data_IF_770494373899
#
_entry.id   IF_770494373899
#
_cell.length_a   1.000
_cell.length_b   1.000
_cell.length_c   1.000
_cell.angle_alpha   90.00
_cell.angle_beta   90.00
_cell.angle_gamma   90.00
#
_symmetry.space_group_name_H-M   'P 1'
#
loop_
_entity.id
_entity.type
_entity.pdbx_description
1 polymer ?
#
# COMPACT_ATOMS: atom_id res chain seq x y z
N UNK A 1 -10.03 -6.10 -1.23
CA UNK A 1 -9.10 -6.13 0.08
C UNK A 1 -9.20 -5.21 1.43
N UNK A 2 -8.79 -6.06 2.13
CA UNK A 2 -8.89 -5.76 3.67
C UNK A 2 -7.41 -4.98 4.58
N UNK A 3 -7.89 -3.67 4.91
CA UNK A 3 -6.75 -3.25 5.60
C UNK A 3 -6.37 -3.74 6.74
N UNK A 4 -5.95 -4.25 7.54
CA UNK A 4 -5.64 -4.91 8.72
C UNK A 4 -5.30 -3.80 9.41
N UNK A 5 -4.59 -2.65 9.11
CA UNK A 5 -4.11 -1.53 10.11
C UNK A 5 -4.02 -0.03 9.28
N UNK A 6 -4.46 0.91 9.77
CA UNK A 6 -4.45 2.02 9.35
C UNK A 6 -3.59 2.85 10.11
N UNK A 7 -2.51 2.29 11.25
CA UNK A 7 -2.27 3.09 11.55
C UNK A 7 -0.98 3.63 11.53
N UNK A 8 -0.16 2.62 10.43
CA UNK A 8 1.15 3.22 9.97
C UNK A 8 1.32 4.37 8.34
N UNK A 9 -0.61 4.01 7.96
CA UNK A 9 -0.59 5.07 7.00
C UNK A 9 -0.91 6.64 7.90
N UNK A 10 -1.10 6.18 8.81
CA UNK A 10 -1.68 8.06 9.51
C UNK A 10 -0.47 8.08 10.38
N UNK A 11 0.21 7.67 10.76
CA UNK A 11 1.45 8.24 11.37
C UNK A 11 2.43 8.63 10.42
N UNK A 12 2.44 7.98 9.05
CA UNK A 12 3.64 8.42 7.94
C UNK A 12 2.70 9.32 7.82
N UNK A 13 1.26 9.56 7.40
CA UNK A 13 0.81 11.16 7.15
C UNK A 13 1.30 11.96 8.00
N UNK A 14 1.32 12.14 9.14
CA UNK A 14 1.96 12.94 10.32
C UNK A 14 2.89 13.44 10.33
N UNK A 15 4.00 12.03 9.81
CA UNK A 15 5.59 12.41 10.00
C UNK A 15 5.91 12.85 8.70
N UNK A 16 5.49 12.93 7.87
CA UNK A 16 6.11 13.60 6.15
C UNK A 16 4.39 13.75 5.56
N UNK A 17 3.95 15.42 6.37
CA UNK A 17 3.23 15.95 5.44
C UNK A 17 3.15 16.56 4.28
N UNK A 18 4.04 16.29 3.32
CA UNK A 18 4.30 16.54 2.19
C UNK A 18 4.02 15.64 1.56
N UNK A 19 3.85 14.23 1.85
CA UNK A 19 3.15 12.99 1.43
C UNK A 19 2.36 12.19 1.80
N UNK A 20 1.31 13.11 2.45
CA UNK A 20 0.16 13.02 3.23
C UNK A 20 -0.84 12.56 2.37
N UNK A 21 -1.20 13.46 1.09
CA UNK A 21 -1.81 12.86 0.05
C UNK A 21 -1.55 11.90 -0.73
N UNK A 22 -0.47 11.19 -1.07
CA UNK A 22 0.04 10.15 -1.57
C UNK A 22 -0.29 8.78 -0.63
N UNK A 23 -0.08 8.69 0.64
CA UNK A 23 -0.17 7.63 1.58
C UNK A 23 -1.50 7.52 1.99
N UNK A 24 -2.45 8.47 2.20
CA UNK A 24 -4.07 8.57 1.54
C UNK A 24 -4.71 7.91 0.48
N UNK A 25 -4.05 8.31 -0.71
CA UNK A 25 -4.55 7.36 -2.19
C UNK A 25 -4.02 6.47 -1.82
N UNK A 26 -2.87 5.65 -1.56
CA UNK A 26 -2.68 4.19 -1.70
C UNK A 26 -3.42 3.63 -0.60
N UNK A 27 -3.80 4.24 0.99
CA UNK A 27 -4.76 3.68 1.58
C UNK A 27 -6.31 3.05 0.44
N UNK A 28 -6.88 3.89 0.22
CA UNK A 28 -8.21 4.53 -0.50
C UNK A 28 -7.73 2.97 -1.88
N UNK A 29 -7.23 3.54 -2.56
CA UNK A 29 -6.96 1.87 -3.14
C UNK A 29 -6.41 0.56 -2.94
N UNK A 30 -6.16 0.39 -1.98
CA UNK A 30 -6.02 -1.16 -1.00
C UNK A 30 -7.45 -1.36 -0.46
N UNK A 31 -8.26 -0.19 0.10
CA UNK A 31 -9.58 -0.54 0.47
C UNK A 31 -10.46 -0.90 -0.51
N UNK A 32 -10.70 -0.04 -1.39
CA UNK A 32 -11.87 0.12 -2.17
C UNK A 32 -11.59 -1.21 -3.57
N UNK A 33 -10.50 -1.47 -3.82
CA UNK A 33 -10.16 -2.65 -4.64
C UNK A 33 -10.05 -4.22 -4.41
N UNK A 34 -9.93 -5.04 -4.64
CA UNK A 34 -9.70 -6.45 -4.64
C UNK A 34 -9.04 -7.26 -5.71
N UNK A 35 -7.86 -7.50 -5.18
CA UNK A 35 -6.46 -7.94 -6.14
C UNK A 35 -6.67 -9.32 -6.14
N UNK A 36 -7.06 -10.05 -6.97
CA UNK A 36 -6.59 -11.66 -6.74
C UNK A 36 -4.74 -12.21 -6.75
N UNK A 37 -4.46 -11.08 -8.09
CA UNK A 37 -2.90 -11.15 -7.81
C UNK A 37 -2.20 -9.84 -8.05
N UNK A 38 -0.46 -10.20 -7.53
CA UNK A 38 -0.31 -9.22 -7.18
C UNK A 38 0.03 -8.06 -8.51
N UNK A 39 0.27 -8.98 -9.68
CA UNK A 39 0.47 -8.33 -11.08
C UNK A 39 -0.63 -7.33 -11.27
N UNK A 40 -2.41 -7.56 -10.75
CA UNK A 40 -3.09 -6.61 -10.65
C UNK A 40 -2.74 -5.32 -10.03
N UNK A 41 -2.38 -5.82 -8.09
CA UNK A 41 -1.81 -4.88 -8.18
C UNK A 41 -0.92 -3.50 -8.31
N UNK A 42 0.50 -4.23 -9.26
CA UNK A 42 1.19 -3.74 -9.87
C UNK A 42 0.92 -2.51 -10.70
N UNK A 43 -0.39 -2.99 -11.76
CA UNK A 43 -0.80 -2.51 -12.74
C UNK A 43 -1.39 -0.49 -12.07
N UNK A 44 -1.54 -0.69 -10.82
CA UNK A 44 -2.01 0.42 -9.63
C UNK A 44 -0.83 1.24 -8.55
N UNK A 45 -0.29 0.26 -8.88
CA UNK A 45 1.17 0.63 -7.14
C UNK A 45 2.28 0.10 -8.64
N UNK A 46 3.15 0.55 -9.36
CA UNK A 46 3.70 0.64 -10.66
C UNK A 46 5.18 -0.01 -9.53
N UNK A 47 5.94 0.91 -8.18
CA UNK A 47 7.02 0.16 -7.03
C UNK A 47 6.94 -0.80 -6.52
N UNK A 48 5.72 -1.09 -6.77
CA UNK A 48 5.16 -2.84 -5.86
C UNK A 48 6.35 -3.89 -6.25
N UNK A 49 7.09 -4.34 -5.32
CA UNK A 49 8.22 -5.34 -5.64
C UNK A 49 7.66 -7.04 -4.42
N UNK A 50 8.63 -7.40 -4.93
CA UNK A 50 8.41 -8.83 -3.69
C UNK A 50 9.86 -8.70 -2.98
N UNK A 51 8.98 -8.99 -1.31
CA UNK A 51 10.44 -8.83 -0.12
C UNK A 51 10.69 -10.29 -0.30
N UNK A 52 11.49 -10.57 -0.79
CA UNK A 52 12.62 -12.11 -1.25
C UNK A 52 12.59 -12.61 0.22
N UNK A 53 13.01 -12.08 1.37
CA UNK A 53 13.55 -12.22 2.41
C UNK A 53 12.80 -12.82 3.62
N UNK A 54 11.26 -12.34 3.03
CA UNK A 54 9.53 -12.93 3.98
C UNK A 54 8.37 -13.41 2.92
N UNK A 55 8.16 -14.63 2.93
CA UNK A 55 6.76 -15.03 2.04
C UNK A 55 5.67 -14.34 2.29
N UNK A 56 5.33 -13.59 1.59
CA UNK A 56 4.06 -13.40 1.35
C UNK A 56 3.95 -11.55 1.76
N UNK A 57 5.47 -11.00 1.45
CA UNK A 57 5.82 -9.58 1.85
C UNK A 57 5.76 -8.98 0.79
N UNK A 58 5.59 -7.61 0.20
CA UNK A 58 6.07 -6.94 -0.56
C UNK A 58 5.98 -5.53 -0.55
N UNK A 59 7.15 -4.52 -1.05
CA UNK A 59 7.41 -3.48 -0.79
C UNK A 59 6.61 -2.52 -1.74
N UNK A 60 6.37 -1.36 -1.61
CA UNK A 60 5.97 -0.29 -2.09
C UNK A 60 6.66 0.97 -2.40
#
# INVERSE_FOLDING_TARGET
>A
MHVISRKPFNEGMLMYPNHGLALSELLNVLEKKTFHHPEEMKQYIPSLDNFKYRNKWWVI
#
